data_IF_023042541177
#
_entry.id   IF_023042541177
#
_cell.length_a   1.000
_cell.length_b   1.000
_cell.length_c   1.000
_cell.angle_alpha   90.00
_cell.angle_beta   90.00
_cell.angle_gamma   90.00
#
_symmetry.space_group_name_H-M   'P 1'
#
loop_
_entity.id
_entity.type
_entity.pdbx_description
1 polymer ?
#
# COMPACT_ATOMS: atom_id res chain seq x y z
N UNK A 1 -14.66 -19.20 16.76
CA UNK A 1 -15.24 -17.93 16.80
C UNK A 1 -15.06 -17.08 16.32
N UNK A 2 -14.81 -16.61 15.08
CA UNK A 2 -14.39 -15.48 14.29
C UNK A 2 -14.58 -14.24 14.62
N UNK A 3 -13.60 -13.83 15.71
CA UNK A 3 -13.65 -12.62 16.31
C UNK A 3 -13.48 -11.48 15.17
N UNK A 4 -14.75 -10.82 14.53
CA UNK A 4 -14.57 -9.96 13.99
C UNK A 4 -14.20 -8.61 14.26
N UNK A 5 -12.87 -8.27 14.23
CA UNK A 5 -12.70 -6.87 14.34
C UNK A 5 -13.25 -5.53 13.90
N UNK A 6 -14.19 -4.95 14.29
CA UNK A 6 -14.46 -3.80 13.89
C UNK A 6 -13.53 -2.67 14.67
N UNK A 7 -13.83 -1.88 12.96
CA UNK A 7 -12.85 -0.80 13.04
C UNK A 7 -13.42 0.81 12.44
N UNK A 8 -13.43 1.60 12.70
CA UNK A 8 -13.96 3.20 12.03
C UNK A 8 -15.11 3.63 13.09
N UNK A 9 -15.84 4.53 12.55
CA UNK A 9 -16.43 5.79 12.71
C UNK A 9 -16.85 6.64 11.93
N UNK A 10 -17.95 7.60 11.86
CA UNK A 10 -18.66 8.50 11.69
C UNK A 10 -17.60 10.22 11.49
N UNK A 11 -16.16 9.62 12.25
CA UNK A 11 -16.00 10.74 12.09
C UNK A 11 -14.54 10.95 11.56
N UNK A 12 -14.58 11.26 9.87
CA UNK A 12 -13.52 11.62 8.97
C UNK A 12 -12.33 12.68 9.88
N UNK A 13 -12.42 13.43 10.76
CA UNK A 13 -11.33 14.15 11.14
C UNK A 13 -10.64 13.85 12.74
N UNK A 14 -11.19 12.17 12.95
CA UNK A 14 -10.41 11.90 14.01
C UNK A 14 -8.62 11.65 13.98
N UNK A 15 -8.30 11.92 15.20
CA UNK A 15 -7.04 11.90 15.23
C UNK A 15 -6.51 11.13 16.20
N UNK A 16 -5.62 9.98 15.80
CA UNK A 16 -5.21 8.51 16.70
C UNK A 16 -3.74 9.06 16.78
N UNK A 17 -3.42 10.20 16.86
CA UNK A 17 -1.94 10.91 17.27
C UNK A 17 -0.85 11.22 16.02
N UNK A 18 0.54 10.75 16.83
CA UNK A 18 1.74 11.50 15.87
C UNK A 18 2.57 10.31 15.98
N UNK A 19 2.90 9.68 14.30
CA UNK A 19 3.86 9.11 14.18
C UNK A 19 4.91 9.16 13.44
N UNK A 20 6.34 9.97 13.41
CA UNK A 20 7.08 10.68 12.78
C UNK A 20 8.41 10.01 13.03
N UNK A 21 8.73 10.25 11.96
CA UNK A 21 10.69 9.73 11.78
C UNK A 21 10.86 8.11 12.80
N UNK A 22 9.95 7.59 12.46
CA UNK A 22 9.84 5.72 12.56
C UNK A 22 10.61 5.25 11.53
N UNK A 23 11.55 3.67 11.63
CA UNK A 23 11.64 3.30 10.77
C UNK A 23 10.78 1.61 11.84
N UNK A 24 10.06 1.16 10.64
CA UNK A 24 10.12 -0.10 10.65
C UNK A 24 11.06 -1.79 10.10
N UNK A 25 11.61 -2.74 10.60
CA UNK A 25 12.60 -3.38 9.52
C UNK A 25 12.04 -4.72 10.19
N UNK A 26 12.30 -5.76 9.17
CA UNK A 26 12.04 -6.96 9.26
C UNK A 26 10.57 -7.31 9.64
N UNK A 27 9.76 -6.39 9.56
CA UNK A 27 8.43 -6.76 9.86
C UNK A 27 7.44 -7.95 9.09
N UNK A 28 6.77 -8.59 9.54
CA UNK A 28 5.64 -9.64 9.10
C UNK A 28 5.83 -11.15 9.02
N UNK A 29 5.83 -11.26 10.64
CA UNK A 29 6.47 -12.75 11.05
C UNK A 29 5.22 -13.53 10.29
N UNK A 30 5.07 -14.57 9.43
CA UNK A 30 4.35 -15.37 8.72
C UNK A 30 3.88 -16.39 10.02
N UNK A 31 2.39 -16.17 10.04
CA UNK A 31 1.37 -17.32 10.89
C UNK A 31 0.78 -18.01 10.09
N UNK A 32 0.10 -19.31 10.75
CA UNK A 32 -1.00 -20.31 10.20
C UNK A 32 -2.11 -20.02 9.59
N UNK A 33 -2.37 -18.80 10.12
CA UNK A 33 -3.84 -18.61 10.23
C UNK A 33 -4.18 -17.61 9.25
N UNK A 34 -3.37 -16.53 9.06
CA UNK A 34 -3.64 -15.16 8.46
C UNK A 34 -2.60 -14.85 7.52
N UNK A 35 -1.71 -15.38 7.16
CA UNK A 35 -0.33 -15.27 6.28
C UNK A 35 0.75 -14.35 7.24
N UNK A 36 0.92 -13.35 6.00
CA UNK A 36 2.23 -12.46 6.66
C UNK A 36 1.44 -11.25 7.17
N UNK A 37 1.86 -10.63 8.32
CA UNK A 37 1.60 -9.75 9.20
C UNK A 37 2.08 -7.90 8.23
N UNK A 38 1.28 -7.41 7.89
CA UNK A 38 2.32 -6.24 7.72
C UNK A 38 2.17 -5.47 8.58
N UNK A 39 3.61 -4.20 8.16
CA UNK A 39 4.21 -3.34 9.35
C UNK A 39 3.70 -2.57 9.72
N UNK A 40 3.00 -2.09 8.69
CA UNK A 40 2.21 -0.60 9.36
C UNK A 40 0.27 -0.98 8.55
N UNK A 41 -0.33 -1.32 9.81
CA UNK A 41 -1.58 -0.97 9.26
C UNK A 41 -2.62 -0.26 10.00
N UNK A 42 -3.03 0.75 8.95
CA UNK A 42 -4.14 2.24 9.21
C UNK A 42 -5.50 1.81 8.88
N UNK A 43 -6.21 1.37 9.92
CA UNK A 43 -7.59 0.89 9.87
C UNK A 43 -8.84 1.91 10.33
N UNK A 44 -9.52 2.63 9.54
CA UNK A 44 -10.58 3.78 9.73
C UNK A 44 -9.58 5.15 10.27
N UNK A 45 -8.82 5.42 9.92
CA UNK A 45 -7.98 6.52 10.63
C UNK A 45 -8.33 7.77 10.03
N UNK A 46 -8.35 9.12 11.04
CA UNK A 46 -8.92 10.21 10.35
C UNK A 46 -7.65 11.20 10.00
N UNK A 47 -8.05 12.18 9.27
CA UNK A 47 -7.41 13.12 8.69
C UNK A 47 -6.43 14.22 9.76
N UNK A 48 -7.29 14.33 10.96
CA UNK A 48 -5.76 14.71 11.97
C UNK A 48 -4.98 14.11 12.61
N UNK A 49 -4.77 12.71 11.96
CA UNK A 49 -3.16 11.54 12.44
C UNK A 49 -2.30 12.02 11.52
N UNK A 50 -1.20 12.07 11.82
CA UNK A 50 0.05 12.74 11.53
C UNK A 50 0.76 11.65 11.34
N UNK A 51 1.23 11.46 9.97
CA UNK A 51 2.15 10.14 9.61
C UNK A 51 3.00 10.72 8.37
N UNK A 52 4.01 10.66 9.22
CA UNK A 52 5.31 11.71 7.94
C UNK A 52 6.29 11.15 8.69
N UNK A 53 7.78 10.74 7.70
CA UNK A 53 9.20 10.64 7.51
C UNK A 53 9.11 9.01 8.36
N UNK A 54 8.47 7.99 7.47
CA UNK A 54 7.84 6.81 8.30
C UNK A 54 8.67 6.13 7.25
N UNK A 55 9.99 4.89 7.66
CA UNK A 55 10.32 3.91 6.75
C UNK A 55 10.25 2.60 7.05
N UNK A 56 9.79 1.64 6.04
CA UNK A 56 9.54 0.31 6.03
C UNK A 56 10.70 -0.21 5.02
N UNK A 57 11.36 -1.24 6.16
CA UNK A 57 12.53 -1.85 5.36
C UNK A 57 12.17 -3.86 5.66
N UNK A 58 12.29 -4.33 4.26
CA UNK A 58 12.22 -5.91 4.09
C UNK A 58 10.87 -6.31 5.23
N UNK A 59 9.88 -6.09 4.76
CA UNK A 59 8.92 -6.55 5.41
C UNK A 59 8.81 -7.41 4.45
N UNK A 60 7.76 -8.78 5.00
CA UNK A 60 7.56 -10.44 5.00
C UNK A 60 5.79 -9.74 4.22
N UNK A 61 4.86 -9.13 4.91
CA UNK A 61 3.58 -8.89 4.10
C UNK A 61 3.42 -7.32 3.27
N UNK A 62 2.68 -6.59 3.86
CA UNK A 62 2.60 -5.10 3.01
C UNK A 62 3.35 -4.11 3.82
N UNK A 63 4.22 -3.09 3.35
CA UNK A 63 4.71 -2.09 4.18
C UNK A 63 3.70 -1.43 4.73
N UNK A 64 2.82 -0.46 4.19
CA UNK A 64 1.71 0.65 4.26
C UNK A 64 0.35 0.07 3.69
N UNK A 65 -0.56 -0.38 4.68
CA UNK A 65 -1.75 -0.70 4.36
C UNK A 65 -3.11 0.30 4.98
N UNK A 66 -3.87 0.74 4.27
CA UNK A 66 -4.76 1.21 4.65
C UNK A 66 -6.20 1.04 4.32
N UNK A 67 -6.89 0.96 5.45
CA UNK A 67 -8.55 0.77 5.18
C UNK A 67 -9.40 1.76 5.50
N UNK A 68 -10.35 2.26 4.65
CA UNK A 68 -10.83 2.96 5.13
C UNK A 68 -10.25 4.30 5.72
N UNK A 69 -11.24 4.89 6.00
CA UNK A 69 -10.77 6.44 6.63
C UNK A 69 -10.70 7.72 5.90
N UNK A 70 -9.91 8.52 6.24
CA UNK A 70 -9.39 9.48 5.46
C UNK A 70 -7.95 10.41 6.07
N UNK A 71 -7.02 9.12 5.46
CA UNK A 71 -5.54 10.03 6.11
C UNK A 71 -4.86 10.52 5.10
N UNK A 72 -3.54 11.21 5.52
CA UNK A 72 -3.31 11.71 4.93
C UNK A 72 -1.34 11.49 5.27
N UNK A 73 -0.41 11.02 4.09
CA UNK A 73 0.74 10.68 4.47
C UNK A 73 1.80 11.23 3.59
N UNK A 74 2.92 11.52 3.95
CA UNK A 74 3.80 12.22 3.31
C UNK A 74 5.16 11.62 4.35
N UNK A 75 6.38 12.03 3.11
CA UNK A 75 7.77 11.45 2.98
C UNK A 75 7.77 9.91 3.58
N UNK A 76 7.23 8.71 2.86
CA UNK A 76 6.88 7.27 3.23
C UNK A 76 7.99 6.97 2.02
N UNK A 77 8.95 5.91 3.04
CA UNK A 77 9.92 5.25 2.27
C UNK A 77 9.16 3.56 2.58
N UNK A 78 9.50 2.79 1.52
CA UNK A 78 9.44 1.18 1.22
C UNK A 78 10.16 0.67 0.50
N UNK A 79 11.05 -0.14 1.33
CA UNK A 79 12.53 -0.71 0.75
C UNK A 79 12.29 -1.85 0.50
N UNK A 80 12.32 -2.72 -0.39
CA UNK A 80 12.42 -3.81 -0.50
C UNK A 80 11.32 -5.16 0.34
N UNK A 81 10.41 -4.71 0.47
CA UNK A 81 9.08 -4.90 0.73
C UNK A 81 8.55 -6.46 -0.12
N UNK A 82 8.04 -7.46 0.42
CA UNK A 82 7.70 -8.90 0.05
C UNK A 82 6.39 -8.57 -0.53
N UNK A 83 5.47 -7.87 -0.40
CA UNK A 83 4.14 -8.20 -0.80
C UNK A 83 4.26 -6.30 -1.45
N UNK A 84 2.78 -5.86 -0.87
CA UNK A 84 2.74 -4.42 -1.82
C UNK A 84 3.30 -3.08 -0.76
N UNK A 85 3.95 -2.48 -1.50
CA UNK A 85 4.74 -1.21 -0.71
C UNK A 85 3.37 -0.66 0.08
N UNK A 86 2.44 0.41 -0.95
CA UNK A 86 1.56 0.99 -0.38
C UNK A 86 -0.16 0.30 -1.02
N UNK A 87 -0.87 -0.15 -0.19
CA UNK A 87 -2.14 -0.74 -0.22
C UNK A 87 -3.18 0.29 0.43
N UNK A 88 -3.87 0.56 -0.48
CA UNK A 88 -5.52 1.37 -0.13
C UNK A 88 -6.59 0.66 -0.80
N UNK A 89 -7.53 0.19 0.51
CA UNK A 89 -8.81 -0.17 0.27
C UNK A 89 -10.09 -0.01 0.84
N UNK A 90 -11.08 -0.50 0.99
CA UNK A 90 -12.61 -0.33 1.66
C UNK A 90 -12.83 0.73 2.27
N UNK A 91 -12.62 1.50 1.00
CA UNK A 91 -13.48 3.31 0.97
C UNK A 91 -12.66 4.38 1.34
N UNK A 92 -11.11 4.16 1.96
CA UNK A 92 -10.11 4.83 2.12
C UNK A 92 -10.45 6.50 1.05
N UNK A 93 -10.17 7.17 1.62
CA UNK A 93 -10.38 8.59 1.12
C UNK A 93 -8.65 9.30 1.23
N UNK A 94 -7.75 8.77 0.89
CA UNK A 94 -6.34 9.23 1.50
C UNK A 94 -5.62 9.86 0.44
N UNK A 95 -4.27 10.73 0.70
CA UNK A 95 -3.36 11.19 0.08
C UNK A 95 -2.00 10.86 0.57
N UNK A 96 -0.99 10.49 -0.26
CA UNK A 96 0.01 10.13 -0.22
C UNK A 96 1.05 11.25 -0.56
N UNK A 97 1.87 11.84 -0.54
CA UNK A 97 2.61 12.68 -0.83
C UNK A 97 4.54 12.60 -0.18
N UNK A 98 5.17 13.08 -1.65
CA UNK A 98 6.49 12.60 -1.40
C UNK A 98 6.82 11.11 -1.01
N UNK A 99 7.06 10.09 -1.70
CA UNK A 99 7.02 8.66 -1.46
C UNK A 99 7.67 7.97 -2.11
N UNK A 100 8.54 7.05 -1.48
CA UNK A 100 9.49 6.33 -2.43
C UNK A 100 9.21 4.98 -2.32
N UNK A 101 9.15 3.94 -3.37
CA UNK A 101 9.04 2.39 -3.09
C UNK A 101 10.42 1.97 -4.06
N UNK A 102 11.14 1.04 -3.26
CA UNK A 102 12.57 0.82 -3.82
C UNK A 102 11.88 -0.71 -3.82
N UNK A 103 11.92 -1.53 -4.66
CA UNK A 103 11.65 -3.00 -5.17
C UNK A 103 12.87 -3.92 -5.84
N UNK A 104 12.91 -5.39 -5.44
CA UNK A 104 13.75 -6.08 -6.03
C UNK A 104 13.13 -7.42 -6.46
N UNK A 105 13.21 -7.84 -8.13
CA UNK A 105 12.23 -9.02 -7.90
C UNK A 105 12.42 -9.62 -7.40
N UNK A 106 13.39 -10.37 -6.38
CA UNK A 106 13.57 -11.70 -6.29
C UNK A 106 12.98 -11.50 -4.25
N UNK A 107 12.07 -10.75 -4.27
CA UNK A 107 11.10 -10.18 -3.18
C UNK A 107 9.51 -10.44 -3.62
N UNK A 108 9.08 -11.31 -3.92
CA UNK A 108 7.83 -11.27 -4.60
C UNK A 108 6.92 -11.99 -3.54
N UNK A 109 5.57 -12.20 -3.14
CA UNK A 109 3.94 -12.78 -3.07
C UNK A 109 3.49 -13.36 -3.76
N UNK A 110 2.98 -14.71 -3.63
CA UNK A 110 2.12 -15.18 -4.24
C UNK A 110 1.04 -14.85 -5.23
N UNK A 111 0.53 -13.37 -4.43
CA UNK A 111 -0.68 -12.50 -4.70
C UNK A 111 0.12 -11.43 -5.41
N UNK A 112 1.13 -11.05 -5.89
CA UNK A 112 1.97 -10.19 -7.11
C UNK A 112 2.05 -9.04 -5.89
N UNK A 113 3.46 -9.09 -6.10
CA UNK A 113 4.31 -7.63 -5.57
C UNK A 113 3.73 -6.47 -6.36
N UNK A 114 3.41 -5.04 -5.61
CA UNK A 114 4.05 -4.18 -6.86
C UNK A 114 3.64 -2.49 -5.58
N UNK A 115 4.23 -1.78 -6.16
CA UNK A 115 4.44 -0.79 -5.44
C UNK A 115 3.20 0.10 -4.98
N UNK A 116 2.02 0.37 -5.69
CA UNK A 116 0.54 1.21 -5.01
C UNK A 116 -0.25 0.34 -5.71
N UNK A 117 -1.01 -0.42 -5.17
CA UNK A 117 -2.33 -1.09 -5.26
C UNK A 117 -3.35 -0.02 -3.85
N UNK A 118 -4.56 -0.17 -5.32
CA UNK A 118 -5.65 1.31 -5.21
C UNK A 118 -7.06 0.02 -5.15
N UNK A 119 -7.40 0.04 -3.99
CA UNK A 119 -9.12 -1.41 -4.26
C UNK A 119 -9.83 -0.87 -3.63
N UNK A 120 -11.09 -1.06 -3.65
CA UNK A 120 -12.52 -0.87 -3.09
C UNK A 120 -12.76 -1.86 -2.46
N UNK A 121 -12.33 -3.08 -2.36
CA UNK A 121 -13.04 -5.11 -1.74
C UNK A 121 -11.81 -5.64 -2.29
N UNK A 122 -11.54 -6.66 -1.67
CA UNK A 122 -10.35 -8.06 -1.76
C UNK A 122 -10.93 -9.27 -2.87
N UNK A 123 -12.28 -9.24 -2.83
CA UNK A 123 -13.05 -9.81 -3.38
C UNK A 123 -14.38 -9.71 -4.22
N UNK A 124 -15.05 -10.12 -5.19
CA UNK A 124 -16.08 -9.75 -5.72
C UNK A 124 -17.46 -9.59 -4.85
N UNK A 125 -17.16 -10.71 -3.81
CA UNK A 125 -18.61 -10.88 -2.89
C UNK A 125 -18.60 -9.76 -2.01
N UNK A 126 -17.88 -9.03 -1.98
CA UNK A 126 -17.34 -8.00 -0.76
C UNK A 126 -18.33 -6.63 -1.54
N UNK A 127 -18.20 -6.72 -2.42
CA UNK A 127 -18.78 -5.31 -3.23
C UNK A 127 -20.01 -4.59 -2.57
N UNK A 128 -20.23 -3.57 -2.35
CA UNK A 128 -20.85 -2.55 -1.70
C UNK A 128 -21.12 -0.99 -2.41
N UNK A 129 -21.93 -1.03 -3.58
CA UNK A 129 -21.91 0.07 -4.31
C UNK A 129 -22.41 1.29 -3.46
N UNK A 130 -23.07 1.13 -2.20
CA UNK A 130 -23.60 2.09 -1.26
C UNK A 130 -22.92 2.79 -0.47
N UNK A 131 -21.05 2.16 -0.21
CA UNK A 131 -20.41 2.19 0.22
C UNK A 131 -19.67 3.37 -0.78
N UNK A 132 -18.72 4.64 -0.10
CA UNK A 132 -17.70 5.26 -0.98
C UNK A 132 -16.17 4.25 -1.36
N UNK A 133 -16.30 4.38 -2.67
CA UNK A 133 -15.16 3.57 -3.29
C UNK A 133 -14.07 4.27 -3.02
N UNK A 134 -13.18 3.50 -2.65
CA UNK A 134 -11.59 4.08 -2.52
C UNK A 134 -11.25 4.90 -3.50
N UNK A 135 -10.63 6.06 -2.86
CA UNK A 135 -10.19 7.02 -3.87
C UNK A 135 -8.55 7.91 -3.59
N UNK A 136 -7.59 7.53 -3.79
CA UNK A 136 -6.22 8.21 -3.83
C UNK A 136 -6.00 9.19 -4.76
N UNK A 137 -5.10 10.22 -4.10
CA UNK A 137 -4.69 11.29 -4.48
C UNK A 137 -2.79 10.96 -4.46
N UNK A 138 -1.94 10.71 -5.18
CA UNK A 138 -0.56 10.37 -5.22
C UNK A 138 0.29 11.32 -5.75
N UNK A 139 0.72 12.08 -5.39
CA UNK A 139 1.65 13.03 -6.14
C UNK A 139 3.26 12.94 -5.25
N UNK A 140 3.90 13.39 -6.48
CA UNK A 140 5.50 13.31 -5.98
C UNK A 140 6.08 11.99 -5.74
N UNK A 141 5.21 10.99 -6.22
CA UNK A 141 6.14 9.68 -6.00
C UNK A 141 6.89 9.05 -6.85
N UNK A 142 8.13 8.58 -6.32
CA UNK A 142 9.06 7.65 -7.12
C UNK A 142 8.55 6.43 -6.34
N UNK A 143 8.66 5.31 -7.65
CA UNK A 143 8.47 3.88 -7.93
C UNK A 143 9.83 3.52 -8.50
N UNK A 144 10.64 2.31 -7.67
CA UNK A 144 12.30 1.86 -8.72
C UNK A 144 11.99 0.65 -8.30
N UNK A 145 12.17 0.09 -9.59
CA UNK A 145 13.08 -2.08 -9.20
C UNK A 145 14.48 -1.69 -9.40
N UNK A 146 15.07 -1.86 -8.10
CA UNK A 146 16.98 -2.22 -8.75
C UNK A 146 16.83 -3.51 -8.91
N UNK A 147 16.14 -4.26 -9.51
CA UNK A 147 16.94 -5.60 -9.85
C UNK A 147 18.57 -5.27 -11.13
N UNK A 148 19.42 -5.98 -10.83
CA UNK A 148 20.90 -5.78 -11.67
C UNK A 148 20.61 -6.89 -12.82
N UNK A 149 18.73 -7.43 -13.20
CA UNK A 149 18.91 -8.32 -14.26
C UNK A 149 17.70 -8.01 -14.96
N UNK A 150 17.62 -7.16 -14.57
CA UNK A 150 15.99 -6.10 -15.02
C UNK A 150 15.25 -6.99 -16.02
N UNK A 151 16.08 -6.69 -17.27
CA UNK A 151 15.15 -7.61 -18.47
C UNK A 151 15.48 -8.87 -18.57
N UNK A 152 15.93 -9.63 -17.72
CA UNK A 152 15.61 -11.30 -17.49
C UNK A 152 15.03 -10.96 -16.85
N UNK A 153 14.37 -10.51 -15.80
CA UNK A 153 13.14 -10.50 -14.79
C UNK A 153 11.76 -10.49 -15.21
N UNK A 154 12.05 -9.22 -15.82
CA UNK A 154 10.87 -8.54 -17.02
C UNK A 154 10.57 -9.73 -17.72
N UNK A 155 11.17 -10.69 -18.66
CA UNK A 155 11.01 -11.62 -19.83
C UNK A 155 10.57 -12.75 -18.91
N UNK A 156 10.76 -13.09 -17.48
CA UNK A 156 10.94 -14.57 -16.78
C UNK A 156 9.35 -14.06 -16.01
N UNK A 157 8.85 -12.94 -16.40
CA UNK A 157 7.33 -12.87 -15.54
C UNK A 157 7.47 -12.35 -13.72
N UNK A 158 8.79 -11.91 -13.69
CA UNK A 158 9.11 -11.81 -12.33
C UNK A 158 8.46 -10.35 -11.39
N UNK A 159 8.49 -9.42 -12.98
CA UNK A 159 8.51 -8.29 -12.69
C UNK A 159 6.84 -8.04 -13.23
N UNK A 160 6.30 -7.19 -12.06
CA UNK A 160 4.46 -6.81 -12.90
C UNK A 160 4.28 -5.61 -12.92
N UNK A 161 3.26 -5.20 -12.89
CA UNK A 161 2.86 -4.05 -12.58
C UNK A 161 3.62 -3.12 -11.81
N UNK A 162 3.64 -1.63 -11.31
CA UNK A 162 4.05 -0.66 -10.49
C UNK A 162 2.91 -0.66 -9.34
N UNK A 163 2.01 0.07 -10.32
CA UNK A 163 0.50 0.67 -10.34
C UNK A 163 -0.76 -0.22 -10.24
N UNK A 164 -1.39 -0.93 -9.61
CA UNK A 164 -2.62 -1.30 -9.81
C UNK A 164 -3.56 -0.45 -9.30
N UNK A 165 -4.64 -0.54 -10.24
CA UNK A 165 -6.33 0.20 -9.51
C UNK A 165 -7.41 -0.69 -9.82
N UNK A 166 -8.47 -1.11 -8.94
CA UNK A 166 -9.15 -2.20 -9.12
C UNK A 166 -10.47 -1.14 -9.64
N UNK A 167 -11.17 -2.60 -9.40
CA UNK A 167 -12.69 -2.22 -9.95
C UNK A 167 -13.15 -1.33 -8.94
N UNK A 168 -13.86 -0.10 -9.26
CA UNK A 168 -14.67 0.52 -8.37
C UNK A 168 -13.75 1.37 -7.71
N UNK A 169 -12.44 1.72 -7.80
CA UNK A 169 -11.28 2.82 -7.30
C UNK A 169 -11.05 3.85 -8.08
N UNK A 170 -10.70 4.90 -7.74
CA UNK A 170 -9.87 6.07 -8.16
C UNK A 170 -8.57 6.21 -7.71
N UNK A 171 -7.79 6.44 -8.42
CA UNK A 171 -6.12 7.11 -8.61
C UNK A 171 -6.09 8.18 -9.33
N UNK A 172 -5.43 9.32 -8.63
CA UNK A 172 -5.08 10.65 -9.16
C UNK A 172 -3.51 10.36 -9.22
N UNK A 173 -3.10 10.20 -10.13
CA UNK A 173 -1.34 10.35 -9.63
C UNK A 173 -0.52 11.21 -10.63
N UNK A 174 0.14 11.91 -9.54
CA UNK A 174 0.53 13.64 -10.07
C UNK A 174 2.42 13.26 -9.56
N UNK A 175 3.22 14.17 -10.70
CA UNK A 175 4.30 14.21 -10.50
C UNK A 175 4.99 13.25 -10.12
N UNK A 176 4.42 11.79 -10.82
CA UNK A 176 5.39 10.50 -10.36
C UNK A 176 6.69 10.11 -11.82
N UNK A 177 7.42 9.69 -11.04
CA UNK A 177 8.51 8.43 -11.78
C UNK A 177 8.15 6.98 -11.56
N UNK A 178 8.03 6.32 -12.51
CA UNK A 178 7.80 4.93 -11.95
C UNK A 178 9.23 4.25 -13.19
N UNK A 179 10.16 3.43 -12.85
CA UNK A 179 11.35 2.93 -13.30
C UNK A 179 11.37 1.17 -12.89
N UNK A 180 11.65 0.38 -13.86
CA UNK A 180 11.98 -0.92 -13.89
C UNK A 180 11.10 -1.96 -13.67
N UNK A 181 9.37 -1.33 -14.48
CA UNK A 181 7.98 -2.03 -14.19
C UNK A 181 7.76 -2.63 -15.54
N UNK A 182 6.48 -3.53 -15.87
CA UNK A 182 6.36 -3.96 -17.32
C UNK A 182 4.74 -4.84 -16.88
N UNK A 183 3.68 -3.69 -16.99
CA UNK A 183 3.58 -2.93 -17.28
C UNK A 183 3.62 -1.86 -16.37
N UNK A 184 3.97 -0.96 -16.44
CA UNK A 184 4.13 0.39 -15.16
C UNK A 184 2.62 0.68 -14.79
N UNK A 185 1.82 0.79 -15.25
CA UNK A 185 0.31 0.96 -14.59
C UNK A 185 -0.51 0.00 -15.14
N UNK A 186 -1.68 -0.80 -14.46
CA UNK A 186 -2.45 -1.32 -14.76
C UNK A 186 -3.83 -1.47 -14.35
#
# INVERSE_FOLDING_TARGET
DNVSSIYGGNNSNSNSGILRYVRIEFAGKKTKNFGNFNALLLAGVGNKTILDNIMVSYCLGNAFEIYGGEVNLNKLVSFKTNSIDYRFNFGTQSKIDNSLAIRNSYVSSSNGSKCLSVLSYDTKSQVDFSKKHTSVIATNITFVNDSDKLNQDIQKGLIKEAVYVGENASLDFRRGVISGFNPAVL
#
